data_IF_432332576121
#
_entry.id   IF_432332576121
#
_cell.length_a   1.000
_cell.length_b   1.000
_cell.length_c   1.000
_cell.angle_alpha   90.00
_cell.angle_beta   90.00
_cell.angle_gamma   90.00
#
_symmetry.space_group_name_H-M   'P 1'
#
loop_
_entity.id
_entity.type
_entity.pdbx_description
1 polymer ?
#
# COMPACT_ATOMS: atom_id res chain seq x y z
N UNK A 1 45.31 -21.77 14.57
CA UNK A 1 44.53 -21.21 15.51
C UNK A 1 45.32 -19.90 16.24
N UNK A 2 46.37 -19.66 16.29
CA UNK A 2 46.74 -18.44 16.69
C UNK A 2 46.52 -17.27 15.80
N UNK A 3 47.15 -17.17 14.32
CA UNK A 3 46.70 -16.44 12.90
C UNK A 3 45.24 -15.91 12.67
N UNK A 4 44.23 -16.64 13.12
CA UNK A 4 43.17 -16.25 12.01
C UNK A 4 42.04 -15.60 13.26
N UNK A 5 42.78 -15.21 14.29
CA UNK A 5 41.66 -14.20 15.15
C UNK A 5 41.91 -12.32 15.87
N UNK A 6 43.31 -12.24 15.11
CA UNK A 6 43.74 -11.39 15.49
C UNK A 6 43.62 -9.63 14.95
N UNK A 7 43.33 -9.92 13.57
CA UNK A 7 43.30 -8.35 13.26
C UNK A 7 41.95 -9.23 11.65
N UNK A 8 40.99 -9.72 11.62
CA UNK A 8 40.30 -9.85 10.77
C UNK A 8 38.88 -8.64 11.28
N UNK A 9 39.31 -7.38 12.29
CA UNK A 9 38.36 -6.68 13.40
C UNK A 9 38.33 -5.62 13.53
N UNK A 10 39.44 -4.40 12.50
CA UNK A 10 39.74 -3.01 12.60
C UNK A 10 38.29 -3.01 11.06
N UNK A 11 37.19 -3.62 10.40
CA UNK A 11 36.25 -4.22 10.07
C UNK A 11 35.82 -3.57 8.71
N UNK A 12 37.10 -3.44 7.69
CA UNK A 12 37.25 -3.31 6.66
C UNK A 12 37.45 -5.01 6.24
N UNK A 13 36.25 -5.38 5.73
CA UNK A 13 36.36 -6.95 5.04
C UNK A 13 35.51 -6.57 4.05
N UNK A 14 36.26 -7.17 2.60
CA UNK A 14 35.78 -7.46 1.28
C UNK A 14 36.18 -7.91 0.91
N UNK A 15 35.38 -9.16 0.18
CA UNK A 15 35.35 -10.53 -0.20
C UNK A 15 34.35 -9.97 -1.92
N UNK A 16 35.08 -10.28 -2.91
CA UNK A 16 34.76 -10.26 -4.18
C UNK A 16 34.56 -11.23 -4.69
N UNK A 17 33.76 -12.04 -5.19
CA UNK A 17 33.70 -13.33 -6.43
C UNK A 17 32.92 -12.46 -7.48
N UNK A 18 33.50 -12.57 -8.14
CA UNK A 18 32.67 -12.31 -9.76
C UNK A 18 33.29 -12.69 -11.29
N UNK A 19 32.55 -13.05 -12.14
CA UNK A 19 33.21 -13.64 -13.46
C UNK A 19 33.14 -12.75 -14.53
N UNK A 20 32.97 -11.21 -14.12
CA UNK A 20 33.23 -10.48 -14.94
C UNK A 20 33.89 -9.25 -14.27
N UNK A 21 33.07 -8.32 -14.01
CA UNK A 21 33.41 -7.45 -13.74
C UNK A 21 32.90 -6.55 -12.40
N UNK A 22 33.03 -6.81 -10.97
CA UNK A 22 32.92 -6.23 -9.75
C UNK A 22 34.18 -4.69 -9.20
N UNK A 23 33.45 -3.83 -9.09
CA UNK A 23 33.78 -2.81 -8.51
C UNK A 23 33.30 -2.40 -6.77
N UNK A 24 34.04 -2.28 -5.86
CA UNK A 24 33.74 -2.51 -4.48
C UNK A 24 34.68 -1.56 -4.17
N UNK A 25 33.76 -0.45 -3.32
CA UNK A 25 34.52 0.53 -2.53
C UNK A 25 33.22 0.58 -1.09
N UNK A 26 34.32 0.66 -0.21
CA UNK A 26 33.65 0.62 0.71
C UNK A 26 34.80 0.75 1.81
N UNK A 27 34.05 1.43 3.38
CA UNK A 27 34.80 1.85 4.04
C UNK A 27 34.59 0.62 5.57
N UNK A 28 33.63 0.17 5.74
CA UNK A 28 33.88 -1.36 6.35
C UNK A 28 33.18 -2.88 5.28
N UNK A 29 32.67 -3.39 5.87
CA UNK A 29 32.49 -4.37 4.98
C UNK A 29 31.57 -4.62 3.79
N UNK A 30 32.44 -5.33 2.80
CA UNK A 30 31.86 -5.12 1.24
C UNK A 30 31.96 -7.03 1.16
N UNK A 31 30.43 -7.57 1.06
CA UNK A 31 30.82 -9.17 0.16
C UNK A 31 29.85 -8.95 -1.32
N UNK A 32 30.97 -9.02 -2.39
CA UNK A 32 30.18 -9.24 -3.65
C UNK A 32 30.54 -10.17 -4.19
N UNK A 33 29.06 -11.04 -4.91
CA UNK A 33 29.15 -12.53 -5.51
C UNK A 33 28.44 -12.20 -6.68
N UNK A 34 28.91 -11.89 -8.19
CA UNK A 34 28.41 -11.51 -9.46
C UNK A 34 28.70 -12.11 -10.72
N UNK A 35 28.08 -12.44 -11.17
CA UNK A 35 27.86 -13.34 -12.96
C UNK A 35 28.32 -11.98 -13.44
N UNK A 36 27.49 -11.15 -13.66
CA UNK A 36 28.40 -10.03 -14.77
C UNK A 36 29.21 -8.87 -14.18
N UNK A 37 28.03 -7.55 -13.54
CA UNK A 37 28.21 -6.08 -13.08
C UNK A 37 27.75 -6.07 -12.38
N UNK A 38 28.61 -5.61 -10.86
CA UNK A 38 28.36 -5.02 -10.10
C UNK A 38 28.99 -3.85 -9.30
N UNK A 39 28.66 -2.62 -9.36
CA UNK A 39 29.15 -1.58 -8.40
C UNK A 39 28.51 -1.10 -7.18
N UNK A 40 29.74 -1.06 -6.34
CA UNK A 40 29.06 -1.68 -5.27
C UNK A 40 30.06 -0.15 -4.32
N UNK A 41 29.46 0.94 -3.44
CA UNK A 41 29.68 2.16 -3.10
C UNK A 41 29.10 1.84 -1.42
N UNK A 42 29.49 1.19 -0.20
CA UNK A 42 29.02 1.21 0.82
C UNK A 42 29.92 1.63 2.24
N UNK A 43 29.61 2.61 2.95
CA UNK A 43 30.41 3.18 4.09
C UNK A 43 30.24 1.96 5.07
N UNK A 44 29.53 1.49 5.25
CA UNK A 44 29.23 0.40 6.55
C UNK A 44 29.28 -1.05 5.97
N UNK A 45 27.96 -1.50 5.62
CA UNK A 45 27.87 -2.51 5.38
C UNK A 45 27.10 -2.95 3.88
N UNK A 46 27.97 -3.93 3.14
CA UNK A 46 27.08 -4.38 1.76
C UNK A 46 27.54 -5.83 1.45
N UNK A 47 25.90 -6.06 1.09
CA UNK A 47 26.54 -7.54 0.50
C UNK A 47 26.04 -7.76 -0.69
N UNK A 48 25.67 -8.07 -1.82
CA UNK A 48 25.57 -8.11 -3.26
C UNK A 48 25.65 -9.31 -3.24
N UNK A 49 24.45 -9.56 -4.53
CA UNK A 49 24.43 -10.81 -5.23
C UNK A 49 23.85 -10.61 -6.40
N UNK A 50 24.17 -10.89 -7.51
CA UNK A 50 23.89 -10.17 -8.60
C UNK A 50 24.35 -11.17 -10.09
N UNK A 51 23.78 -11.65 -10.91
CA UNK A 51 23.40 -12.46 -12.02
C UNK A 51 23.97 -11.71 -13.24
N UNK A 52 23.23 -10.11 -13.13
CA UNK A 52 23.62 -9.01 -14.46
C UNK A 52 23.92 -8.15 -14.18
N UNK A 53 23.61 -7.18 -13.25
CA UNK A 53 23.68 -6.07 -13.17
C UNK A 53 23.19 -5.44 -11.56
N UNK A 54 23.57 -4.88 -11.36
CA UNK A 54 24.03 -4.32 -9.45
C UNK A 54 24.41 -2.98 -9.35
N UNK A 55 23.67 -1.90 -9.14
CA UNK A 55 24.35 -0.79 -8.39
C UNK A 55 23.90 -0.43 -7.26
N UNK A 56 24.75 -0.26 -6.44
CA UNK A 56 24.55 -0.31 -4.67
C UNK A 56 25.70 1.22 -4.75
N UNK A 57 24.93 2.32 -3.65
CA UNK A 57 24.97 3.20 -2.84
C UNK A 57 24.71 2.99 -1.38
N UNK A 58 25.29 2.86 -0.32
CA UNK A 58 24.79 2.30 0.83
C UNK A 58 25.82 3.14 1.98
N UNK A 59 25.18 4.10 2.45
CA UNK A 59 25.94 4.87 3.75
C UNK A 59 26.45 3.80 4.99
N UNK A 60 25.39 3.17 5.29
CA UNK A 60 25.43 2.31 6.18
C UNK A 60 24.88 0.72 5.65
N UNK A 61 23.75 0.18 5.20
CA UNK A 61 23.55 -1.42 5.18
C UNK A 61 22.63 -1.16 3.95
N UNK A 62 23.44 -2.12 3.21
CA UNK A 62 22.36 -2.91 2.09
C UNK A 62 22.81 -4.51 1.83
N UNK A 63 21.49 -5.17 1.64
CA UNK A 63 21.94 -6.37 0.60
C UNK A 63 20.65 -6.66 -0.43
N UNK A 64 21.60 -7.04 -1.23
CA UNK A 64 21.25 -6.47 -2.56
C UNK A 64 21.11 -8.15 -2.86
N UNK A 65 20.09 -8.54 -3.88
CA UNK A 65 20.09 -9.99 -4.42
C UNK A 65 19.25 -10.07 -5.59
N UNK A 66 19.94 -10.03 -6.49
CA UNK A 66 19.05 -9.52 -8.20
C UNK A 66 19.30 -10.36 -9.24
N UNK A 67 18.95 -11.52 -9.76
CA UNK A 67 18.96 -12.09 -11.03
C UNK A 67 19.46 -11.00 -12.30
N UNK A 68 18.46 -10.22 -11.85
CA UNK A 68 18.84 -9.13 -13.45
C UNK A 68 19.23 -7.42 -13.52
N UNK A 69 18.76 -6.58 -12.84
CA UNK A 69 19.26 -5.38 -12.71
C UNK A 69 18.29 -4.96 -10.82
N UNK A 70 19.74 -4.76 -10.69
CA UNK A 70 19.06 -3.84 -9.04
C UNK A 70 19.55 -2.49 -9.09
N UNK A 71 18.96 -1.53 -8.65
CA UNK A 71 19.33 0.10 -8.62
C UNK A 71 19.49 0.30 -7.57
N UNK A 72 20.22 0.62 -5.96
CA UNK A 72 20.18 0.60 -4.75
C UNK A 72 20.69 2.06 -4.44
N UNK A 73 20.24 2.75 -3.75
CA UNK A 73 20.31 3.97 -3.14
C UNK A 73 20.40 3.79 -1.84
N UNK A 74 20.90 3.95 -0.72
CA UNK A 74 20.47 3.92 0.96
C UNK A 74 21.38 4.39 1.66
N UNK A 75 20.93 5.58 1.83
CA UNK A 75 21.84 6.44 3.46
C UNK A 75 21.71 5.15 4.81
N UNK A 76 21.03 4.39 4.43
CA UNK A 76 21.05 3.99 5.70
C UNK A 76 20.58 2.08 5.76
N UNK A 77 19.51 2.09 5.36
CA UNK A 77 19.70 0.47 5.18
C UNK A 77 18.11 0.11 3.89
N UNK A 78 19.24 -0.57 3.38
CA UNK A 78 18.23 -1.48 2.37
C UNK A 78 18.23 -2.74 1.60
N UNK A 79 17.34 -3.42 1.76
CA UNK A 79 17.35 -4.93 1.38
C UNK A 79 16.03 -4.93 0.08
N UNK A 80 17.10 -5.46 -0.85
CA UNK A 80 16.37 -5.80 -2.38
C UNK A 80 16.68 -6.87 -2.90
N UNK A 81 15.39 -7.72 -2.96
CA UNK A 81 15.40 -8.82 -3.78
C UNK A 81 15.03 -8.87 -5.44
N UNK A 82 15.51 -9.02 -6.24
CA UNK A 82 14.83 -9.04 -7.29
C UNK A 82 15.22 -9.77 -8.65
N UNK A 83 14.18 -10.43 -9.05
CA UNK A 83 14.93 -11.49 -10.07
C UNK A 83 14.79 -10.32 -11.55
N UNK A 84 14.20 -9.61 -11.49
CA UNK A 84 14.12 -8.45 -12.71
C UNK A 84 14.96 -7.33 -13.21
N UNK A 85 13.61 -6.56 -12.41
CA UNK A 85 14.28 -5.12 -12.32
C UNK A 85 14.24 -4.32 -10.42
N UNK A 86 14.94 -4.20 -9.74
CA UNK A 86 14.53 -3.00 -8.98
C UNK A 86 15.35 -1.76 -8.73
N UNK A 87 14.47 -0.74 -8.64
CA UNK A 87 15.24 0.81 -8.30
C UNK A 87 14.82 1.18 -6.92
N UNK A 88 15.60 1.06 -5.60
CA UNK A 88 15.51 1.49 -4.78
C UNK A 88 16.03 2.79 -4.43
N UNK A 89 15.52 3.70 -3.91
CA UNK A 89 16.01 5.28 -3.46
C UNK A 89 15.24 5.29 -1.57
N UNK A 90 16.50 5.10 -0.76
CA UNK A 90 16.10 5.11 0.63
C UNK A 90 16.88 5.56 1.43
N UNK A 91 16.27 7.21 1.75
CA UNK A 91 17.54 7.80 3.12
C UNK A 91 17.22 6.81 4.39
N UNK A 92 16.16 6.16 4.90
CA UNK A 92 16.55 5.34 6.16
C UNK A 92 16.55 3.96 5.70
N UNK A 93 14.96 3.30 5.42
CA UNK A 93 14.84 2.18 4.80
C UNK A 93 14.29 1.69 3.85
N UNK A 94 14.34 0.86 3.31
CA UNK A 94 13.51 -0.15 2.51
C UNK A 94 13.57 -1.30 1.93
N UNK A 95 12.81 -2.62 2.37
CA UNK A 95 12.65 -4.17 1.78
C UNK A 95 12.28 -4.15 0.51
N UNK A 96 12.94 -4.38 -0.75
CA UNK A 96 11.79 -4.53 -1.66
C UNK A 96 12.37 -5.85 -2.20
N UNK A 97 10.91 -6.73 -2.37
CA UNK A 97 11.04 -7.60 -2.89
C UNK A 97 10.15 -8.02 -4.09
N UNK A 98 10.94 -8.28 -5.47
CA UNK A 98 10.74 -7.71 -6.68
C UNK A 98 10.90 -9.02 -7.51
N UNK A 99 9.82 -9.68 -7.81
CA UNK A 99 10.05 -10.68 -9.46
C UNK A 99 10.31 -10.19 -10.60
N UNK A 100 10.03 -8.82 -10.48
CA UNK A 100 9.43 -8.45 -12.22
C UNK A 100 9.93 -7.17 -12.11
N UNK A 101 9.41 -5.96 -11.44
CA UNK A 101 9.66 -4.53 -11.27
C UNK A 101 9.07 -4.09 -9.99
N UNK A 102 9.98 -3.77 -9.26
CA UNK A 102 9.89 -2.45 -8.21
C UNK A 102 10.37 -1.10 -8.65
N UNK A 103 9.76 -0.41 -7.93
CA UNK A 103 10.23 1.50 -8.18
C UNK A 103 9.68 2.14 -6.87
N UNK A 104 10.87 2.13 -5.71
CA UNK A 104 10.50 2.61 -4.78
C UNK A 104 11.47 3.72 -3.73
N UNK A 105 10.64 4.71 -3.53
CA UNK A 105 11.58 6.06 -3.25
C UNK A 105 10.75 5.98 -1.80
N UNK A 106 11.77 6.31 -0.99
CA UNK A 106 11.41 5.68 0.83
C UNK A 106 12.23 7.05 1.42
N UNK A 107 11.39 8.23 1.74
CA UNK A 107 12.33 8.86 2.77
C UNK A 107 12.75 8.47 4.18
N UNK A 108 11.79 7.51 4.64
CA UNK A 108 11.82 6.90 5.77
C UNK A 108 12.04 5.47 5.77
N UNK A 109 10.48 4.89 4.91
CA UNK A 109 10.56 3.61 5.25
C UNK A 109 8.95 3.26 4.14
N UNK A 110 10.04 1.70 2.93
CA UNK A 110 9.12 1.37 2.53
C UNK A 110 8.87 0.00 2.28
N UNK A 111 8.20 -0.98 2.22
CA UNK A 111 8.11 -2.23 2.18
C UNK A 111 7.22 -2.39 0.98
N UNK A 112 7.82 -3.18 0.43
CA UNK A 112 7.28 -3.94 -1.38
C UNK A 112 7.79 -4.75 -1.84
N UNK A 113 6.24 -5.97 -1.65
CA UNK A 113 6.70 -7.42 -2.21
C UNK A 113 5.66 -7.24 -3.81
N UNK A 114 6.70 -7.33 -4.91
CA UNK A 114 6.16 -7.11 -6.00
C UNK A 114 6.02 -8.25 -6.73
N UNK A 115 5.71 -9.78 -7.34
CA UNK A 115 5.59 -10.28 -7.82
C UNK A 115 5.26 -9.86 -9.85
N UNK A 116 4.47 -8.46 -9.94
CA UNK A 116 5.01 -8.27 -11.13
C UNK A 116 5.24 -6.21 -11.16
N UNK A 117 4.57 -5.83 -10.80
CA UNK A 117 4.93 -4.18 -10.40
C UNK A 117 4.69 -3.46 -9.53
N UNK A 118 5.11 -2.56 -8.53
CA UNK A 118 5.24 -1.28 -7.61
C UNK A 118 5.63 -0.50 -7.73
N UNK A 119 5.25 0.65 -7.86
CA UNK A 119 5.30 2.11 -7.80
C UNK A 119 5.29 2.74 -6.53
N UNK A 120 6.22 2.85 -5.28
CA UNK A 120 6.07 3.34 -4.24
C UNK A 120 6.50 4.70 -3.80
N UNK A 121 6.32 5.59 -3.37
CA UNK A 121 6.72 6.87 -3.13
C UNK A 121 6.21 6.87 -1.88
N UNK A 122 6.73 7.08 -0.93
CA UNK A 122 7.02 7.25 0.87
C UNK A 122 7.62 8.52 0.85
N UNK A 123 7.31 9.62 1.92
CA UNK A 123 8.04 10.38 2.34
C UNK A 123 8.32 10.11 3.67
N UNK A 124 6.83 9.09 4.57
CA UNK A 124 7.45 8.58 5.86
C UNK A 124 7.07 6.77 5.98
N UNK A 125 5.73 6.46 5.17
CA UNK A 125 5.57 4.82 5.30
C UNK A 125 4.74 4.78 4.29
N UNK A 126 5.30 3.41 3.41
CA UNK A 126 4.24 2.49 2.42
C UNK A 126 4.65 1.37 2.64
N UNK A 127 3.42 0.41 2.77
CA UNK A 127 3.86 -0.63 2.58
C UNK A 127 2.59 -1.76 1.85
N UNK A 128 3.46 -2.23 0.85
CA UNK A 128 2.75 -2.66 -0.80
C UNK A 128 2.70 -3.67 -0.87
N UNK A 129 2.27 -5.07 -0.83
CA UNK A 129 2.07 -6.49 -1.10
C UNK A 129 1.37 -6.06 -2.46
N UNK A 130 1.87 -6.80 -3.84
CA UNK A 130 1.35 -6.74 -5.28
C UNK A 130 1.92 -7.67 -6.02
N UNK A 131 0.81 -8.68 -5.57
CA UNK A 131 0.86 -9.87 -6.68
C UNK A 131 0.95 -9.57 -8.21
N UNK A 132 0.36 -8.35 -8.72
CA UNK A 132 0.17 -7.95 -9.94
C UNK A 132 0.75 -6.35 -10.06
N UNK A 133 -0.31 -5.44 -9.33
CA UNK A 133 0.63 -3.68 -9.33
C UNK A 133 -0.33 -3.25 -8.04
N UNK A 134 0.71 -2.30 -7.91
CA UNK A 134 0.43 -1.38 -6.64
C UNK A 134 1.01 -0.20 -7.26
N UNK A 135 0.26 1.22 -7.39
CA UNK A 135 0.96 2.84 -7.48
C UNK A 135 0.79 3.13 -6.01
N UNK A 136 1.55 3.54 -5.05
CA UNK A 136 1.44 3.77 -3.88
C UNK A 136 2.02 5.44 -3.65
N UNK A 137 1.31 6.81 -3.76
CA UNK A 137 2.02 7.84 -3.04
C UNK A 137 1.48 8.01 -1.81
N UNK A 138 2.08 8.34 -1.13
CA UNK A 138 2.61 8.22 0.38
C UNK A 138 2.90 9.57 0.95
N UNK A 139 2.64 10.22 1.05
CA UNK A 139 3.28 11.72 1.66
C UNK A 139 3.21 11.21 3.56
N UNK A 140 2.30 10.20 4.03
CA UNK A 140 2.73 10.10 5.18
C UNK A 140 2.51 8.71 5.22
N UNK A 141 1.27 7.94 4.85
CA UNK A 141 0.73 6.50 5.00
C UNK A 141 0.05 5.49 3.98
N UNK A 142 0.75 4.89 3.47
CA UNK A 142 -0.32 4.03 2.60
C UNK A 142 0.16 2.36 2.61
N UNK A 143 -0.97 1.64 3.17
CA UNK A 143 -1.01 -0.14 2.91
C UNK A 143 -2.00 -0.34 2.14
N UNK A 144 -1.02 -1.31 0.87
CA UNK A 144 -1.62 -1.56 -0.14
C UNK A 144 -1.70 -2.88 -0.14
N UNK A 145 -2.32 -4.41 -0.22
CA UNK A 145 -2.36 -5.33 -0.60
C UNK A 145 -3.49 -5.11 -1.86
N UNK A 146 -2.81 -5.96 -2.99
CA UNK A 146 -2.89 -5.77 -4.20
C UNK A 146 -2.59 -7.52 -4.62
N UNK A 147 -3.58 -8.52 -4.49
CA UNK A 147 -3.60 -9.62 -5.51
C UNK A 147 -3.65 -9.06 -7.14
N UNK A 148 -4.32 -7.90 -7.18
CA UNK A 148 -4.40 -7.62 -8.44
C UNK A 148 -3.83 -6.21 -9.21
N UNK A 149 -5.01 -5.34 -7.98
CA UNK A 149 -3.99 -3.70 -8.54
C UNK A 149 -4.38 -2.84 -6.92
N UNK A 150 -3.98 -1.91 -6.70
CA UNK A 150 -4.31 -1.30 -5.87
C UNK A 150 -3.62 0.52 -6.42
N UNK A 151 -4.46 1.69 -6.47
CA UNK A 151 -3.50 3.32 -5.73
C UNK A 151 -3.85 3.50 -5.24
N UNK A 152 -3.27 4.06 -4.66
CA UNK A 152 -3.18 5.07 -3.05
C UNK A 152 -2.50 5.93 -3.80
N UNK A 153 -3.46 7.12 -3.56
CA UNK A 153 -2.52 8.61 -2.88
C UNK A 153 -3.02 9.05 -1.50
N UNK A 154 -2.32 9.00 -1.08
CA UNK A 154 -2.26 9.14 0.63
C UNK A 154 -1.49 10.66 1.06
N UNK A 155 -1.89 11.80 0.64
CA UNK A 155 -1.58 12.86 1.36
C UNK A 155 -1.79 12.55 2.62
N UNK A 156 -2.85 11.80 3.30
CA UNK A 156 -2.48 11.52 4.71
C UNK A 156 -2.45 9.79 4.44
N UNK A 157 -3.43 9.19 4.65
CA UNK A 157 -4.04 8.03 4.97
C UNK A 157 -4.84 7.11 4.05
N UNK A 158 -3.71 5.78 3.61
CA UNK A 158 -5.18 5.44 2.05
C UNK A 158 -4.60 3.61 2.72
N UNK A 159 -5.50 2.86 3.00
CA UNK A 159 -5.56 2.00 3.41
C UNK A 159 -6.44 0.69 2.11
N UNK A 160 -5.99 -0.45 1.31
CA UNK A 160 -6.17 -0.78 0.27
C UNK A 160 -5.86 -2.13 0.29
N UNK A 161 -6.62 -3.11 0.69
CA UNK A 161 -6.73 -4.61 0.31
C UNK A 161 -7.39 -5.34 -1.01
N UNK A 162 -7.11 -5.00 -1.79
CA UNK A 162 -7.29 -5.89 -2.89
C UNK A 162 -7.08 -6.84 -3.55
N UNK A 163 -7.69 -8.14 -2.69
CA UNK A 163 -8.14 -9.24 -3.88
C UNK A 163 -8.35 -8.82 -5.31
N UNK A 164 -8.74 -7.51 -5.64
CA UNK A 164 -9.29 -7.69 -7.05
C UNK A 164 -8.69 -6.03 -7.37
N UNK A 165 -9.77 -4.97 -6.36
CA UNK A 165 -9.23 -3.63 -6.43
C UNK A 165 -9.30 -2.63 -5.88
N UNK A 166 -8.51 -1.53 -5.63
CA UNK A 166 -8.76 -0.33 -4.22
C UNK A 166 -7.98 0.76 -4.91
N UNK A 167 -8.90 2.08 -5.04
CA UNK A 167 -8.12 3.31 -5.48
C UNK A 167 -8.52 4.35 -4.16
N UNK A 168 -7.65 4.92 -3.59
CA UNK A 168 -8.02 5.89 -2.71
C UNK A 168 -6.72 7.33 -2.71
N UNK A 169 -8.09 8.28 -2.88
CA UNK A 169 -7.92 9.50 -2.72
C UNK A 169 -7.81 9.87 -1.37
N UNK A 170 -7.25 9.95 -0.82
CA UNK A 170 -6.96 10.13 0.74
C UNK A 170 -5.74 11.76 0.54
N UNK A 171 -6.78 12.93 0.25
CA UNK A 171 -6.68 13.84 0.51
C UNK A 171 -6.30 14.10 1.69
N UNK A 172 -7.50 13.20 2.90
CA UNK A 172 -7.73 13.50 4.13
C UNK A 172 -7.14 11.48 4.23
N UNK A 173 -8.28 10.19 3.68
CA UNK A 173 -8.80 9.35 4.42
C UNK A 173 -8.81 8.10 3.43
N UNK A 174 -9.22 6.68 3.09
CA UNK A 174 -9.71 5.88 2.32
C UNK A 174 -9.21 4.81 2.89
N UNK A 175 -10.41 3.32 2.56
CA UNK A 175 -9.84 1.97 3.45
C UNK A 175 -10.30 1.29 2.53
N UNK A 176 -10.27 0.63 1.87
CA UNK A 176 -10.63 -0.22 0.35
C UNK A 176 -10.28 -0.99 0.59
N UNK A 177 -11.08 -2.17 1.57
CA UNK A 177 -10.50 -4.01 1.04
C UNK A 177 -11.40 -4.23 0.19
N UNK A 178 -11.18 -5.46 -0.40
CA UNK A 178 -11.19 -5.42 -1.98
C UNK A 178 -11.32 -6.90 -2.42
N UNK A 179 -11.26 -7.35 -1.43
CA UNK A 179 -12.33 -8.54 -1.77
C UNK A 179 -13.06 -8.65 -2.40
N UNK A 180 -13.76 -7.23 -2.27
CA UNK A 180 -14.78 -6.60 -3.12
C UNK A 180 -15.01 -5.31 -2.40
N UNK A 181 -14.02 -5.08 -1.24
CA UNK A 181 -14.53 -3.72 -0.36
C UNK A 181 -13.84 -2.35 -0.25
N UNK A 182 -14.45 -1.58 -1.43
CA UNK A 182 -13.37 -0.71 -1.29
C UNK A 182 -13.35 0.91 -0.56
N UNK A 183 -13.10 1.73 -0.39
CA UNK A 183 -13.24 3.33 0.60
C UNK A 183 -12.49 4.14 -0.62
N UNK A 184 -12.60 4.91 -0.15
CA UNK A 184 -12.14 6.33 -0.41
C UNK A 184 -12.30 7.16 0.57
N UNK A 185 -11.88 8.50 0.88
CA UNK A 185 -12.08 9.48 1.79
C UNK A 185 -10.82 10.95 1.07
N UNK A 186 -11.67 11.53 -0.23
CA UNK A 186 -11.59 12.40 -0.48
C UNK A 186 -12.35 13.42 0.52
N UNK A 187 -11.61 14.43 0.79
CA UNK A 187 -12.32 15.32 1.02
C UNK A 187 -13.38 15.81 -0.28
N UNK A 188 -14.05 15.02 -0.33
CA UNK A 188 -14.78 15.16 -1.52
C UNK A 188 -16.27 13.60 -1.61
N UNK A 189 -14.96 12.09 -1.46
CA UNK A 189 -15.59 11.18 -1.87
C UNK A 189 -14.89 9.97 -1.01
N UNK A 190 -15.49 8.80 -0.53
CA UNK A 190 -15.26 7.43 -0.48
C UNK A 190 -15.90 6.57 -0.74
N UNK A 191 -15.55 5.44 -0.98
CA UNK A 191 -16.08 4.56 -1.94
C UNK A 191 -15.68 3.08 -1.18
N UNK A 192 -16.82 2.35 -1.37
CA UNK A 192 -16.92 1.29 -0.91
C UNK A 192 -17.76 0.18 -1.71
N UNK A 193 -17.28 -0.98 -2.38
CA UNK A 193 -18.07 -2.05 -2.13
C UNK A 193 -17.43 -2.53 -1.06
N UNK A 194 -18.43 -3.61 -0.24
CA UNK A 194 -17.80 -4.97 -0.37
C UNK A 194 -18.95 -5.85 -0.36
N UNK A 195 -18.07 -7.05 -0.53
CA UNK A 195 -19.15 -8.36 -0.08
C UNK A 195 -19.68 -8.29 1.12
N UNK A 196 -20.05 -7.07 1.66
CA UNK A 196 -20.15 -6.82 2.96
C UNK A 196 -20.49 -5.33 3.58
N UNK A 197 -19.89 -4.55 2.77
CA UNK A 197 -20.03 -3.44 3.70
C UNK A 197 -19.33 -2.20 2.43
N UNK A 198 -20.33 -1.57 2.62
CA UNK A 198 -19.39 0.18 1.85
C UNK A 198 -19.55 1.52 3.04
N UNK A 199 -19.11 2.47 2.53
CA UNK A 199 -18.35 3.63 3.76
C UNK A 199 -17.84 5.26 3.07
N UNK A 200 -18.86 5.94 3.10
CA UNK A 200 -18.63 6.76 2.31
C UNK A 200 -18.28 8.13 3.07
N UNK A 201 -17.72 9.26 2.58
CA UNK A 201 -17.59 10.32 3.26
C UNK A 201 -16.91 10.84 2.17
N UNK A 202 -17.66 12.02 2.19
CA UNK A 202 -17.36 12.79 0.53
C UNK A 202 -18.28 13.95 1.17
N UNK A 203 -17.38 15.48 0.90
CA UNK A 203 -17.49 16.72 0.46
C UNK A 203 -18.63 16.72 -0.75
N UNK A 204 -19.41 16.03 -1.41
CA UNK A 204 -19.98 15.35 -2.34
C UNK A 204 -20.91 14.25 -2.60
N UNK A 205 -20.67 13.32 -2.32
CA UNK A 205 -20.87 11.91 -2.79
C UNK A 205 -20.78 10.23 -2.30
N UNK A 206 -21.99 9.54 -1.73
CA UNK A 206 -21.29 8.71 -1.03
C UNK A 206 -21.79 7.57 -1.41
N UNK A 207 -21.05 6.03 -2.13
CA UNK A 207 -21.58 5.35 -2.71
C UNK A 207 -21.45 3.83 -2.42
N UNK A 208 -22.02 2.92 -1.73
CA UNK A 208 -21.70 1.99 -0.95
C UNK A 208 -22.77 1.01 -1.25
N UNK A 209 -22.30 -0.28 -1.38
CA UNK A 209 -22.68 -1.50 -2.18
C UNK A 209 -21.97 -2.43 -0.86
N UNK A 210 -22.75 -3.64 -0.27
CA UNK A 210 -22.61 -4.41 0.93
C UNK A 210 -23.49 -5.43 1.38
N UNK A 211 -23.28 -6.10 0.80
CA UNK A 211 -23.91 -7.67 1.29
C UNK A 211 -24.11 -7.69 2.45
N UNK A 212 -24.37 -6.46 3.66
CA UNK A 212 -25.24 -6.21 4.78
C UNK A 212 -25.42 -4.60 5.00
N UNK A 213 -24.28 -3.79 5.09
CA UNK A 213 -24.41 -2.91 5.15
C UNK A 213 -23.88 -1.51 4.84
N UNK A 214 -24.33 -0.53 4.13
CA UNK A 214 -24.20 0.33 3.68
C UNK A 214 -24.33 2.02 4.12
N UNK A 215 -22.84 3.15 4.31
CA UNK A 215 -23.53 4.04 5.07
C UNK A 215 -22.61 5.73 4.08
N UNK A 216 -23.20 6.75 4.07
CA UNK A 216 -23.13 7.30 2.90
C UNK A 216 -22.98 8.64 3.51
N UNK A 217 -22.27 9.53 3.14
CA UNK A 217 -22.13 10.90 4.01
C UNK A 217 -21.81 11.95 2.29
N UNK A 218 -22.59 13.10 1.70
CA UNK A 218 -22.90 13.53 1.26
C UNK A 218 -23.22 14.85 0.83
N UNK A 219 -22.43 15.71 0.47
CA UNK A 219 -22.87 16.92 0.00
C UNK A 219 -23.62 17.15 -0.60
N UNK A 220 -24.40 16.35 -1.44
CA UNK A 220 -25.31 16.44 -2.44
C UNK A 220 -26.18 15.06 -2.53
N UNK A 221 -25.54 13.63 -2.97
CA UNK A 221 -26.46 12.86 -3.42
C UNK A 221 -25.39 11.71 -2.49
N UNK A 222 -26.34 10.58 -2.26
CA UNK A 222 -25.93 9.51 -1.71
C UNK A 222 -26.66 8.03 -1.75
N UNK A 223 -25.86 6.90 -2.17
CA UNK A 223 -26.50 5.89 -2.60
C UNK A 223 -26.09 4.70 -1.79
N UNK A 224 -27.19 3.86 -1.77
CA UNK A 224 -26.41 3.07 -0.44
C UNK A 224 -26.99 1.48 -0.49
N UNK A 225 -26.69 0.28 -0.43
CA UNK A 225 -27.29 -1.11 -1.10
C UNK A 225 -26.93 -1.93 0.12
N UNK A 226 -27.39 -2.24 0.96
CA UNK A 226 -27.17 -3.41 1.99
C UNK A 226 -28.63 -4.24 2.48
N UNK A 227 -27.86 -6.01 2.51
CA UNK A 227 -28.46 -6.78 2.45
C UNK A 227 -29.55 -6.36 4.11
N UNK A 228 -29.22 -5.53 4.71
CA UNK A 228 -30.21 -5.19 6.03
C UNK A 228 -30.79 -3.92 6.44
N UNK A 229 -29.63 -3.04 6.51
CA UNK A 229 -29.63 -1.81 6.77
C UNK A 229 -28.69 -0.67 5.39
N UNK A 230 -29.68 0.36 5.02
CA UNK A 230 -28.79 1.05 4.63
C UNK A 230 -29.20 2.44 5.05
N UNK A 231 -28.39 3.93 5.61
CA UNK A 231 -28.19 4.66 6.09
C UNK A 231 -27.92 5.90 5.51
N UNK A 232 -27.96 7.07 4.97
CA UNK A 232 -27.78 8.14 4.06
C UNK A 232 -28.50 9.45 4.34
N UNK A 233 -27.29 10.31 4.13
CA UNK A 233 -27.37 11.81 4.51
C UNK A 233 -26.82 12.46 3.03
N UNK A 234 -27.66 13.64 2.43
CA UNK A 234 -27.47 13.93 1.30
C UNK A 234 -27.64 15.43 1.28
N UNK A 235 -27.50 16.26 0.90
CA UNK A 235 -27.89 17.77 0.84
C UNK A 235 -28.55 18.11 -0.64
N UNK A 236 -29.15 16.61 -1.64
CA UNK A 236 -29.96 16.87 -2.35
C UNK A 236 -30.85 15.96 -2.42
N UNK A 237 -30.10 14.48 -2.91
CA UNK A 237 -30.91 13.47 -2.71
C UNK A 237 -30.53 12.03 -2.52
N UNK A 238 -31.37 11.31 -2.22
CA UNK A 238 -30.74 10.00 -1.64
C UNK A 238 -31.72 8.72 -2.09
N UNK A 239 -31.44 8.06 -2.26
CA UNK A 239 -31.81 6.11 -2.52
C UNK A 239 -31.18 5.49 -2.07
N UNK A 240 -32.02 4.17 -1.49
CA UNK A 240 -31.79 3.30 -0.03
C UNK A 240 -32.11 1.90 -0.11
N UNK A 241 -31.38 0.96 -0.60
CA UNK A 241 -31.91 -0.09 -0.55
C UNK A 241 -31.70 -1.49 0.80
N UNK A 242 -32.68 -1.41 1.64
CA UNK A 242 -32.42 -1.89 2.63
C UNK A 242 -33.43 -3.73 2.94
N UNK A 243 -32.47 -4.63 3.22
CA UNK A 243 -33.92 -5.93 3.20
C UNK A 243 -34.14 -5.72 4.37
N UNK A 244 -34.24 -5.17 5.31
CA UNK A 244 -35.31 -4.74 6.82
C UNK A 244 -35.35 -3.54 7.57
N UNK A 245 -34.44 -2.71 7.06
CA UNK A 245 -34.60 -1.22 7.43
C UNK A 245 -33.87 -0.01 7.13
N UNK A 246 -34.62 0.63 6.14
CA UNK A 246 -33.64 2.30 5.37
C UNK A 246 -33.97 3.72 6.13
N UNK A 247 -33.30 4.24 6.50
CA UNK A 247 -33.51 5.56 6.77
C UNK A 247 -32.67 6.52 5.94
N UNK A 248 -33.25 7.43 5.88
CA UNK A 248 -33.06 8.74 4.64
C UNK A 248 -33.46 9.95 4.80
N UNK A 249 -32.30 11.15 4.90
CA UNK A 249 -32.54 12.59 4.88
C UNK A 249 -31.98 13.20 3.60
N UNK A 250 -32.88 13.92 2.93
CA UNK A 250 -32.78 14.42 1.60
C UNK A 250 -33.28 16.30 1.82
N UNK A 251 -32.19 17.09 1.12
CA UNK A 251 -32.83 18.57 1.36
C UNK A 251 -33.86 18.38 -0.05
N UNK A 252 -33.67 17.94 -1.47
CA UNK A 252 -34.72 17.95 -2.13
C UNK A 252 -35.74 16.34 -3.10
N UNK A 253 -35.12 15.58 -2.57
CA UNK A 253 -36.55 14.27 -3.33
C UNK A 253 -35.41 13.38 -2.71
N UNK A 254 -35.72 12.34 -2.49
CA UNK A 254 -35.33 10.77 -1.64
C UNK A 254 -36.09 9.71 -2.61
N UNK A 255 -35.69 8.38 -2.57
CA UNK A 255 -36.37 6.93 -2.48
C UNK A 255 -35.75 6.36 -2.04
N UNK A 256 -36.73 5.41 -1.02
CA UNK A 256 -36.41 4.68 -0.19
C UNK A 256 -37.13 3.39 0.41
N UNK A 257 -36.27 2.14 0.34
CA UNK A 257 -37.20 0.72 0.34
C UNK A 257 -36.90 -0.12 1.87
N UNK A 258 -38.01 -0.81 2.42
CA UNK A 258 -37.21 -1.64 3.47
C UNK A 258 -38.26 -2.76 3.80
N UNK A 259 -37.99 -3.77 4.20
CA UNK A 259 -39.28 -5.09 5.27
C UNK A 259 -39.43 -5.61 6.14
N UNK A 260 -40.00 -5.31 7.16
CA UNK A 260 -40.54 -5.73 8.55
C UNK A 260 -41.09 -7.05 9.10
N UNK A 261 -40.70 -7.66 10.25
CA UNK A 261 -41.98 -9.19 10.29
C UNK A 261 -42.41 -8.39 11.75
N UNK A 262 -43.71 -9.01 12.03
CA UNK A 262 -44.46 -8.49 13.40
C UNK A 262 -45.11 -9.08 14.44
N UNK A 263 -44.96 -8.96 15.60
CA UNK A 263 -45.90 -8.66 16.69
C UNK A 263 -46.22 -7.80 17.95
N UNK A 264 -47.33 -7.72 18.22
CA UNK A 264 -47.99 -6.96 19.20
C UNK A 264 -47.59 -5.69 20.15
N UNK A 265 -47.96 -4.75 20.82
CA UNK A 265 -49.27 -4.18 20.84
C UNK A 265 -49.65 -3.16 21.85
N UNK A 266 -50.61 -1.83 21.78
CA UNK A 266 -51.35 -1.43 22.21
C UNK A 266 -51.13 -0.54 23.33
N UNK A 267 -51.80 0.83 24.29
CA UNK A 267 -52.48 1.45 23.92
C UNK A 267 -52.49 2.76 24.99
N UNK A 268 -52.57 4.19 24.73
CA UNK A 268 -53.13 5.23 25.44
C UNK A 268 -53.10 5.15 26.91
N UNK A 269 -53.29 6.70 27.41
CA UNK A 269 -53.84 7.44 27.49
C UNK A 269 -53.68 8.88 27.80
N UNK A 270 -53.27 10.27 27.44
CA UNK A 270 -54.68 11.26 27.44
C UNK A 270 -54.82 12.13 28.80
N UNK A 271 -54.62 13.21 28.44
CA UNK A 271 -55.44 14.38 28.96
C UNK A 271 -54.86 15.57 28.64
#
# INVERSE_FOLDING_TARGET
MLSLVEALASLSLKLVEADSLALVEALSLALVDADSLALVEADSLALVEADSLALVDADSLALVDADSLALVDADSLALVDALSLALVEADSLALVEADSLALVEADSLALVDADSLALVEALSLALVDADSLALVDADSLALVEADSLALVDADSLALVDADSLALVDADSLALVEALSLALVEADSLALVEADSLALVDADSLAEVEALSLALVEADSLADVLALWLAEVEADSLADVDALWLALVEADSLADVLALVEADSLAEVDAL
#
